data_IF_624209915697
#
_entry.id   IF_624209915697
#
_cell.length_a   1.000
_cell.length_b   1.000
_cell.length_c   1.000
_cell.angle_alpha   90.00
_cell.angle_beta   90.00
_cell.angle_gamma   90.00
#
_symmetry.space_group_name_H-M   'P 1'
#
loop_
_entity.id
_entity.type
_entity.pdbx_description
1 polymer ?
#
# COMPACT_ATOMS: atom_id res chain seq x y z
N UNK A 1 -10.59 14.03 -19.32
CA UNK A 1 -11.62 13.94 -18.28
C UNK A 1 -10.97 12.57 -17.69
N UNK A 2 -10.70 11.58 -18.23
CA UNK A 2 -10.08 10.50 -18.10
C UNK A 2 -8.82 10.27 -17.00
N UNK A 3 -8.22 11.35 -17.50
CA UNK A 3 -6.50 11.59 -16.43
C UNK A 3 -6.67 11.91 -15.13
N UNK A 4 -7.71 12.54 -14.51
CA UNK A 4 -7.35 12.86 -13.20
C UNK A 4 -8.42 11.91 -12.51
N UNK A 5 -9.01 11.27 -12.82
CA UNK A 5 -9.54 9.31 -12.50
C UNK A 5 -8.85 9.20 -11.61
N UNK A 6 -7.36 8.58 -11.83
CA UNK A 6 -6.45 7.82 -11.10
C UNK A 6 -5.85 8.39 -9.83
N UNK A 7 -6.04 10.09 -10.22
CA UNK A 7 -5.17 10.79 -8.87
C UNK A 7 -6.41 11.03 -7.79
N UNK A 8 -7.85 10.88 -8.01
CA UNK A 8 -8.59 10.73 -7.09
C UNK A 8 -8.85 9.24 -6.61
N UNK A 9 -8.87 8.61 -7.32
CA UNK A 9 -8.47 6.91 -6.97
C UNK A 9 -7.40 6.77 -6.03
N UNK A 10 -6.18 7.15 -6.10
CA UNK A 10 -5.30 7.07 -5.12
C UNK A 10 -5.56 7.86 -4.07
N UNK A 11 -5.90 9.32 -4.27
CA UNK A 11 -6.45 10.13 -2.99
C UNK A 11 -7.47 8.98 -1.89
N UNK A 12 -8.26 8.71 -2.62
CA UNK A 12 -9.32 7.89 -1.80
C UNK A 12 -8.85 6.56 -1.72
N UNK A 13 -7.77 5.99 -1.85
CA UNK A 13 -7.05 4.78 -1.14
C UNK A 13 -6.25 4.89 0.13
N UNK A 14 -5.56 6.08 -0.31
CA UNK A 14 -4.75 6.76 1.00
C UNK A 14 -5.36 6.91 2.14
N UNK A 15 -6.80 7.65 1.68
CA UNK A 15 -7.50 8.02 2.72
C UNK A 15 -8.14 6.69 3.58
N UNK A 16 -8.12 5.58 2.33
CA UNK A 16 -8.96 4.20 3.17
C UNK A 16 -7.62 3.17 3.95
N UNK A 17 -6.58 3.74 3.42
CA UNK A 17 -5.17 3.24 4.30
C UNK A 17 -4.96 3.71 5.30
N UNK A 18 -5.93 5.08 5.78
CA UNK A 18 -5.73 5.60 7.02
C UNK A 18 -7.16 4.60 7.63
N UNK A 19 -7.55 3.74 7.42
CA UNK A 19 -8.23 2.73 7.84
C UNK A 19 -8.22 1.82 9.39
N UNK A 20 -9.22 1.68 10.32
CA UNK A 20 -9.17 1.89 11.52
C UNK A 20 -8.49 0.74 12.02
N UNK A 21 -8.56 -0.70 11.27
CA UNK A 21 -7.60 -1.97 11.17
C UNK A 21 -6.49 -2.28 11.12
N UNK A 22 -5.30 -3.26 12.18
CA UNK A 22 -4.36 -3.22 11.43
C UNK A 22 -4.17 -4.26 10.17
N UNK A 23 -5.08 -5.45 9.74
CA UNK A 23 -5.32 -6.40 9.18
C UNK A 23 -5.20 -5.50 7.93
N UNK A 24 -6.27 -4.43 7.24
CA UNK A 24 -6.56 -3.69 6.29
C UNK A 24 -5.44 -2.96 5.39
N UNK A 25 -4.89 -2.17 6.82
CA UNK A 25 -3.69 -1.50 6.94
C UNK A 25 -2.33 -2.46 5.84
N UNK A 26 -2.27 -3.16 6.48
CA UNK A 26 -1.46 -4.36 5.83
C UNK A 26 -1.70 -4.75 4.36
N UNK A 27 -2.60 -5.34 4.07
CA UNK A 27 -3.48 -5.49 3.36
C UNK A 27 -3.04 -4.71 2.53
N UNK A 28 -3.87 -3.48 2.55
CA UNK A 28 -3.74 -2.22 1.30
C UNK A 28 -2.34 -1.76 1.45
N UNK A 29 -1.41 -1.98 2.22
CA UNK A 29 0.14 -1.87 2.00
C UNK A 29 1.07 -2.86 0.94
N UNK A 30 0.46 -3.97 1.41
CA UNK A 30 0.82 -4.81 0.51
C UNK A 30 0.13 -4.44 -1.04
N UNK A 31 -0.50 -4.63 -1.41
CA UNK A 31 -1.78 -4.21 -2.69
C UNK A 31 -0.98 -2.88 -3.36
N UNK A 32 -0.53 -1.75 -3.12
CA UNK A 32 -0.10 -0.85 -3.19
C UNK A 32 1.49 -0.70 -3.07
N UNK A 33 2.04 -1.54 -2.20
CA UNK A 33 3.48 -1.90 -2.32
C UNK A 33 3.98 -3.12 -3.58
N UNK A 34 3.11 -4.20 -3.75
CA UNK A 34 3.30 -4.69 -5.24
C UNK A 34 3.07 -4.26 -6.11
N UNK A 35 1.97 -2.97 -6.36
CA UNK A 35 2.01 -2.09 -7.85
C UNK A 35 3.09 -1.43 -7.67
N UNK A 36 3.53 -0.90 -7.21
CA UNK A 36 4.57 0.06 -6.81
C UNK A 36 5.81 -0.66 -7.45
N UNK A 37 6.15 -2.00 -6.89
CA UNK A 37 7.34 -2.66 -6.62
C UNK A 37 7.25 -3.51 -7.99
N UNK A 38 6.55 -4.50 -8.31
CA UNK A 38 6.36 -4.26 -9.94
C UNK A 38 6.44 -3.31 -11.13
N UNK A 39 5.82 -1.62 -10.60
CA UNK A 39 6.14 -1.02 -11.64
C UNK A 39 7.80 -0.32 -11.60
N UNK A 40 7.68 -0.33 -10.71
CA UNK A 40 9.76 -0.41 -10.96
C UNK A 40 10.54 -1.34 -11.25
N UNK A 41 10.34 -2.35 -11.03
CA UNK A 41 11.01 -3.54 -11.30
C UNK A 41 11.15 -3.67 -13.44
N UNK A 42 9.61 -3.45 -13.28
CA UNK A 42 9.53 -3.16 -14.70
C UNK A 42 10.32 -2.14 -15.73
N UNK A 43 10.06 -1.18 -14.50
CA UNK A 43 11.11 0.08 -15.48
C UNK A 43 12.35 0.23 -15.14
N UNK A 44 12.73 -0.08 -14.41
CA UNK A 44 14.23 -1.10 -14.59
C UNK A 44 14.86 -2.19 -15.36
N UNK A 45 14.01 -2.47 -15.71
CA UNK A 45 14.25 -3.80 -16.25
C UNK A 45 14.57 -5.49 -15.27
N UNK A 46 13.81 -4.85 -14.31
CA UNK A 46 14.12 -6.66 -13.64
C UNK A 46 12.65 -7.35 -13.42
N UNK A 47 13.29 -8.64 -12.48
CA UNK A 47 11.98 -9.18 -12.63
C UNK A 47 10.81 -8.53 -11.88
N UNK A 48 9.60 -8.55 -12.42
CA UNK A 48 8.41 -7.50 -12.53
C UNK A 48 7.80 -8.50 -10.82
N UNK A 49 7.63 -9.82 -11.34
CA UNK A 49 7.39 -10.78 -9.95
C UNK A 49 8.27 -10.18 -9.08
N UNK A 50 9.29 -10.39 -8.81
CA UNK A 50 10.30 -10.52 -7.78
C UNK A 50 9.81 -8.73 -7.33
N UNK A 51 9.78 -7.83 -8.15
CA UNK A 51 9.54 -6.20 -7.24
C UNK A 51 8.26 -6.76 -6.41
N UNK A 52 7.37 -7.28 -7.10
CA UNK A 52 5.70 -7.27 -6.78
C UNK A 52 5.79 -7.70 -5.24
N UNK A 53 6.95 -9.14 -4.75
CA UNK A 53 6.79 -9.96 -4.03
C UNK A 53 7.29 -9.24 -2.79
N UNK A 54 8.49 -8.74 -3.07
CA UNK A 54 9.31 -7.80 -2.19
C UNK A 54 8.88 -6.57 -1.73
N UNK A 55 8.23 -5.69 -2.93
CA UNK A 55 7.11 -4.27 -2.71
C UNK A 55 6.03 -4.59 -1.80
N UNK A 56 5.57 -6.03 -2.45
CA UNK A 56 4.27 -6.33 -1.36
C UNK A 56 4.54 -6.78 -0.58
N UNK A 57 5.58 -7.36 0.32
CA UNK A 57 5.78 -7.74 1.17
C UNK A 57 6.40 -6.66 2.23
N UNK A 58 7.32 -5.69 1.92
CA UNK A 58 7.48 -4.50 2.45
C UNK A 58 6.18 -3.45 2.80
N UNK A 59 5.67 -3.92 1.56
CA UNK A 59 4.27 -2.78 2.36
C UNK A 59 3.38 -3.14 3.22
N UNK A 60 3.27 -4.61 3.14
CA UNK A 60 2.16 -5.33 4.42
C UNK A 60 2.94 -5.19 5.26
N UNK A 61 4.49 -5.62 5.70
CA UNK A 61 5.60 -5.40 6.73
C UNK A 61 5.19 -4.17 7.37
N UNK A 62 5.06 -2.85 6.30
CA UNK A 62 5.01 -1.65 6.44
C UNK A 62 3.79 -1.02 7.37
N UNK A 63 2.81 -1.96 6.65
CA UNK A 63 0.98 -1.67 6.86
C UNK A 63 0.39 -2.44 8.48
N UNK A 64 1.41 -3.65 8.52
CA UNK A 64 1.70 -4.20 9.90
C UNK A 64 2.16 -3.54 10.70
N UNK A 65 3.33 -3.29 10.66
CA UNK A 65 4.77 -2.11 11.54
C UNK A 65 4.01 -1.05 12.11
N UNK A 66 3.18 -0.34 11.17
CA UNK A 66 2.61 0.78 11.04
C UNK A 66 1.15 0.57 11.97
N UNK A 67 1.66 0.30 13.53
CA UNK A 67 0.46 -0.12 14.40
C UNK A 67 0.11 1.35 15.19
N UNK A 68 -1.41 1.14 15.17
CA UNK A 68 -2.44 1.86 15.87
C UNK A 68 -1.99 1.44 17.40
N UNK A 69 -1.23 0.79 18.04
CA UNK A 69 -0.99 0.52 19.41
C UNK A 69 -1.07 1.74 20.10
N UNK A 70 -1.48 3.14 19.28
CA UNK A 70 -1.46 4.48 20.02
C UNK A 70 -2.69 5.39 19.39
N UNK A 71 -4.05 3.83 18.79
CA UNK A 71 -4.92 4.75 18.69
C UNK A 71 -5.82 3.83 19.70
N UNK A 72 -5.65 3.77 20.74
CA UNK A 72 -6.20 4.30 22.35
C UNK A 72 -7.40 5.19 22.43
N UNK A 73 -8.51 5.10 21.98
CA UNK A 73 -9.67 5.90 21.47
C UNK A 73 -10.94 5.44 22.55
N UNK A 74 -9.88 5.46 24.19
CA UNK A 74 -10.81 5.06 24.92
C UNK A 74 -11.53 6.95 25.70
N UNK A 75 -12.55 7.41 24.99
CA UNK A 75 -13.52 7.65 25.41
C UNK A 75 -14.86 8.22 24.12
#
# INVERSE_FOLDING_TARGET
>A
MLRTTPFILAAALLLSACGTGTGERALSGAGVGAAVGAGAAAATGGDVSDGAVIGGGVGAATGAATDSSDINLGN
#
